data_IF_429016283288
#
_entry.id   IF_429016283288
#
_cell.length_a   1.000
_cell.length_b   1.000
_cell.length_c   1.000
_cell.angle_alpha   90.00
_cell.angle_beta   90.00
_cell.angle_gamma   90.00
#
_symmetry.space_group_name_H-M   'P 1'
#
loop_
_entity.id
_entity.type
_entity.pdbx_description
1 polymer ?
#
# COMPACT_ATOMS: atom_id res chain seq x y z
N UNK A 1 -1.74 -5.49 8.26
CA UNK A 1 -0.41 -6.46 7.97
C UNK A 1 -0.96 -7.55 9.42
N UNK A 2 -0.48 -8.54 8.93
CA UNK A 2 -0.72 -10.13 9.74
C UNK A 2 0.89 -10.30 10.08
N UNK A 3 0.42 -10.92 11.37
CA UNK A 3 1.90 -11.67 12.25
C UNK A 3 2.15 -12.85 11.36
N UNK A 4 3.07 -13.50 11.06
CA UNK A 4 3.78 -14.67 10.86
C UNK A 4 4.85 -15.14 11.49
N UNK A 5 5.14 -16.64 11.57
CA UNK A 5 6.40 -17.09 12.30
C UNK A 5 7.65 -17.88 11.45
N UNK A 6 8.73 -17.62 11.41
CA UNK A 6 9.65 -18.46 10.28
C UNK A 6 10.01 -18.95 11.17
N UNK A 7 10.12 -20.21 10.58
CA UNK A 7 10.39 -21.62 10.71
C UNK A 7 11.86 -21.20 12.39
N UNK A 8 12.71 -20.29 12.14
CA UNK A 8 13.69 -20.10 13.24
C UNK A 8 12.96 -19.67 14.92
N UNK A 9 11.51 -19.20 14.64
CA UNK A 9 11.12 -18.28 15.59
C UNK A 9 10.94 -17.43 15.87
N UNK A 10 11.56 -16.47 14.64
CA UNK A 10 11.25 -15.05 14.57
C UNK A 10 10.29 -15.05 13.92
N UNK A 11 9.50 -13.58 14.95
CA UNK A 11 8.17 -13.23 14.43
C UNK A 11 8.13 -12.01 13.36
N UNK A 12 7.54 -12.16 12.45
CA UNK A 12 7.47 -10.85 11.63
C UNK A 12 6.44 -10.54 10.98
N UNK A 13 5.54 -9.30 10.68
CA UNK A 13 4.43 -8.90 9.83
C UNK A 13 4.50 -8.36 8.77
N UNK A 14 3.58 -9.31 7.88
CA UNK A 14 3.53 -9.03 6.43
C UNK A 14 2.34 -8.27 5.92
N UNK A 15 2.60 -7.64 4.87
CA UNK A 15 1.45 -7.09 4.37
C UNK A 15 0.38 -8.28 3.27
N UNK A 16 -1.01 -8.43 3.75
CA UNK A 16 -1.12 -9.90 3.39
C UNK A 16 -1.86 -8.96 1.74
N UNK A 17 -2.07 -7.80 1.15
CA UNK A 17 -2.31 -7.31 0.04
C UNK A 17 -1.33 -7.31 -0.74
N UNK A 18 -0.47 -7.78 -0.29
CA UNK A 18 1.16 -8.21 -1.02
C UNK A 18 1.15 -9.75 -1.19
N UNK A 19 0.49 -10.74 -1.25
CA UNK A 19 0.77 -11.59 -1.25
C UNK A 19 0.38 -12.08 -2.05
N UNK A 20 1.24 -12.81 -3.18
CA UNK A 20 0.98 -13.44 -4.40
C UNK A 20 -0.10 -15.14 -4.22
N UNK A 21 0.60 -15.45 -3.50
CA UNK A 21 0.11 -17.16 -3.32
C UNK A 21 0.62 -17.81 -1.97
N UNK A 22 -0.03 -18.51 -1.59
CA UNK A 22 0.54 -19.25 -0.34
C UNK A 22 0.77 -20.81 -0.57
N UNK A 23 1.58 -21.22 -0.55
CA UNK A 23 1.47 -22.88 -1.13
C UNK A 23 2.10 -23.71 0.49
N UNK A 24 1.60 -24.79 0.71
CA UNK A 24 1.63 -25.86 1.76
C UNK A 24 2.52 -26.78 0.95
N UNK A 25 4.03 -26.86 1.36
CA UNK A 25 4.73 -28.17 1.06
C UNK A 25 6.24 -28.60 1.88
N UNK A 26 6.34 -29.25 1.93
CA UNK A 26 5.44 -29.66 3.13
C UNK A 26 5.49 -28.81 4.78
N UNK A 27 5.99 -27.19 4.81
CA UNK A 27 5.89 -26.54 5.38
C UNK A 27 5.48 -25.63 4.64
N UNK A 28 4.90 -24.47 4.97
CA UNK A 28 4.07 -23.02 4.14
C UNK A 28 5.33 -21.78 3.62
N UNK A 29 4.60 -21.97 2.59
CA UNK A 29 5.84 -21.02 1.60
C UNK A 29 4.08 -19.93 1.06
N UNK A 30 4.50 -18.64 1.78
CA UNK A 30 4.26 -17.46 1.47
C UNK A 30 5.10 -16.67 0.12
N UNK A 31 4.35 -16.78 -0.72
CA UNK A 31 5.35 -15.79 -1.93
C UNK A 31 4.36 -14.18 -2.29
N UNK A 32 5.08 -13.33 -2.34
CA UNK A 32 5.04 -11.79 -2.46
C UNK A 32 4.99 -11.69 -3.92
N UNK A 33 4.56 -10.56 -4.26
CA UNK A 33 4.09 -10.08 -5.74
C UNK A 33 5.59 -9.91 -6.16
N UNK A 34 6.77 -9.80 -5.59
CA UNK A 34 7.96 -9.16 -6.03
C UNK A 34 8.90 -10.18 -5.91
N UNK A 35 8.38 -11.55 -6.10
CA UNK A 35 9.04 -12.73 -6.00
C UNK A 35 9.63 -12.60 -4.65
N UNK A 36 9.77 -12.43 -3.35
CA UNK A 36 9.83 -12.90 -2.14
C UNK A 36 9.09 -13.68 -1.93
N UNK A 37 9.93 -15.16 -1.10
CA UNK A 37 9.24 -15.39 -0.40
C UNK A 37 9.88 -16.24 1.38
N UNK A 38 8.87 -16.43 1.97
CA UNK A 38 9.05 -16.73 3.50
C UNK A 38 8.28 -18.14 3.77
N UNK A 39 9.13 -18.98 4.52
CA UNK A 39 9.27 -19.89 4.90
C UNK A 39 8.55 -19.86 6.21
N UNK A 40 7.05 -20.32 6.61
CA UNK A 40 6.50 -19.74 7.55
C UNK A 40 6.13 -21.73 8.53
N UNK A 41 5.86 -21.69 10.25
CA UNK A 41 5.50 -22.03 10.29
C UNK A 41 3.41 -22.42 10.41
N UNK A 42 2.95 -21.33 10.26
CA UNK A 42 1.73 -21.79 10.61
C UNK A 42 1.22 -22.31 9.17
N UNK A 43 -0.09 -23.56 9.06
CA UNK A 43 -0.30 -23.50 8.23
C UNK A 43 -1.09 -22.60 6.96
N UNK A 44 -1.45 -23.03 5.91
CA UNK A 44 -2.15 -22.42 5.08
C UNK A 44 -3.43 -21.76 5.33
N UNK A 45 -4.36 -22.40 5.80
CA UNK A 45 -5.87 -22.22 6.38
C UNK A 45 -5.69 -21.00 7.34
N UNK A 46 -4.95 -20.99 8.51
CA UNK A 46 -4.76 -20.08 9.85
C UNK A 46 -3.98 -18.67 8.73
N UNK A 47 -3.35 -19.06 7.71
CA UNK A 47 -2.57 -17.37 6.68
C UNK A 47 -4.26 -17.12 6.41
N UNK A 48 -4.93 -17.56 5.59
CA UNK A 48 -5.99 -17.37 5.00
C UNK A 48 -7.33 -16.64 5.86
N UNK A 49 -7.46 -17.15 7.07
CA UNK A 49 -8.06 -16.61 8.04
C UNK A 49 -7.61 -15.15 8.76
N UNK A 50 -6.58 -15.20 8.89
CA UNK A 50 -5.76 -14.15 9.47
C UNK A 50 -5.74 -12.91 8.42
N UNK A 51 -5.58 -13.56 7.07
CA UNK A 51 -5.96 -12.24 6.13
C UNK A 51 -7.09 -12.09 5.86
N UNK A 52 -8.53 -12.66 6.20
CA UNK A 52 -9.83 -12.54 5.98
C UNK A 52 -10.44 -11.43 7.11
N UNK A 53 -9.75 -11.97 8.06
CA UNK A 53 -9.82 -11.15 9.67
C UNK A 53 -9.15 -9.65 9.32
N UNK A 54 -8.11 -9.81 8.80
CA UNK A 54 -7.41 -8.21 8.93
C UNK A 54 -8.46 -7.64 7.87
N UNK A 55 -9.05 -8.08 6.58
CA UNK A 55 -9.63 -6.95 5.57
C UNK A 55 -11.11 -6.78 6.40
N UNK A 56 -11.44 -7.49 7.09
CA UNK A 56 -12.79 -7.58 7.56
C UNK A 56 -12.87 -6.39 8.39
N UNK A 57 -11.84 -6.57 9.71
CA UNK A 57 -11.15 -5.55 10.71
C UNK A 57 -10.96 -3.66 9.93
N UNK A 58 -10.24 -4.13 8.66
CA UNK A 58 -9.94 -2.87 8.34
C UNK A 58 -11.36 -2.09 7.77
N UNK A 59 -12.62 -2.68 7.32
CA UNK A 59 -14.02 -2.33 6.59
C UNK A 59 -14.52 -2.32 8.00
N UNK A 60 -14.38 -2.48 8.64
CA UNK A 60 -15.14 -2.01 10.14
C UNK A 60 -14.80 -1.39 10.99
N UNK A 61 -13.53 -1.01 11.26
CA UNK A 61 -12.95 -0.10 11.53
C UNK A 61 -13.44 1.40 10.84
N UNK A 62 -13.25 1.47 9.53
CA UNK A 62 -13.89 2.29 8.43
C UNK A 62 -15.15 2.60 8.65
N UNK A 63 -16.10 1.98 8.85
CA UNK A 63 -17.17 2.30 8.84
C UNK A 63 -17.62 2.81 10.57
N UNK A 64 -17.03 2.37 11.72
CA UNK A 64 -17.50 2.99 12.45
C UNK A 64 -16.54 4.30 12.80
N UNK A 65 -16.13 4.76 12.13
CA UNK A 65 -15.36 6.10 12.41
C UNK A 65 -16.31 7.27 11.24
N UNK A 66 -16.88 6.34 10.73
CA UNK A 66 -18.19 7.29 9.62
C UNK A 66 -19.31 7.70 10.64
N UNK A 67 -19.66 6.38 11.20
CA UNK A 67 -20.86 6.37 12.25
C UNK A 67 -20.67 7.65 13.48
N UNK A 68 -18.98 7.86 13.73
CA UNK A 68 -19.17 8.91 14.96
C UNK A 68 -19.30 10.30 14.64
N UNK A 69 -19.94 10.71 13.55
CA UNK A 69 -20.01 12.16 13.38
C UNK A 69 -19.18 12.89 12.66
N UNK A 70 -19.72 14.27 11.96
CA UNK A 70 -18.49 14.96 11.15
C UNK A 70 -17.27 15.86 11.82
N UNK A 71 -16.49 15.27 12.45
CA UNK A 71 -15.82 16.00 13.40
C UNK A 71 -14.64 15.25 13.90
N UNK A 72 -14.31 14.05 13.16
CA UNK A 72 -12.92 13.17 13.27
C UNK A 72 -11.68 13.59 11.65
N UNK A 73 -11.16 14.80 11.85
CA UNK A 73 -10.29 15.28 11.26
C UNK A 73 -10.23 14.57 9.40
N UNK A 74 -10.80 15.30 8.64
CA UNK A 74 -10.52 14.56 7.57
C UNK A 74 -8.87 15.10 7.48
N UNK A 75 -8.02 13.84 6.86
CA UNK A 75 -6.58 13.80 6.41
C UNK A 75 -7.09 14.44 5.36
N UNK A 76 -6.52 15.60 5.31
CA UNK A 76 -6.35 16.45 4.49
C UNK A 76 -4.87 16.35 3.41
N UNK A 77 -5.67 15.40 2.56
CA UNK A 77 -4.80 14.92 2.02
C UNK A 77 -4.23 16.20 0.44
N UNK A 78 -3.07 16.37 0.24
CA UNK A 78 -2.73 17.61 0.17
C UNK A 78 -2.89 17.81 -1.34
N UNK A 79 -4.24 19.02 -1.60
CA UNK A 79 -4.76 19.08 -2.97
C UNK A 79 -3.74 19.83 -3.44
N UNK A 80 -3.47 19.19 -4.30
CA UNK A 80 -2.26 19.34 -5.25
C UNK A 80 -3.70 20.26 -6.12
N UNK A 81 -3.26 21.70 -5.72
CA UNK A 81 -4.27 22.19 -7.17
C UNK A 81 -3.63 22.38 -8.33
N UNK A 82 -4.29 21.65 -8.95
CA UNK A 82 -4.15 21.75 -9.96
C UNK A 82 -4.85 22.94 -10.92
N UNK A 83 -4.64 24.26 -10.81
CA UNK A 83 -5.58 25.64 -11.09
C UNK A 83 -5.82 24.93 -12.71
N UNK A 84 -7.25 25.18 -12.97
CA UNK A 84 -7.64 25.00 -13.88
C UNK A 84 -7.07 26.52 -14.88
N UNK A 85 -6.54 26.17 -15.66
CA UNK A 85 -5.79 27.12 -16.60
C UNK A 85 -7.17 27.50 -18.16
N UNK A 86 -7.38 28.50 -17.29
CA UNK A 86 -8.79 29.04 -18.26
C UNK A 86 -7.85 29.76 -19.35
N UNK A 87 -8.04 29.63 -21.00
CA UNK A 87 -6.87 30.61 -22.03
C UNK A 87 -6.71 32.00 -21.73
N UNK A 88 -6.35 32.73 -20.69
CA UNK A 88 -6.82 34.03 -21.08
C UNK A 88 -5.26 34.47 -22.56
N UNK A 89 -5.96 34.85 -23.38
CA UNK A 89 -4.82 35.72 -24.27
C UNK A 89 -4.14 36.84 -23.58
N UNK A 90 -3.43 36.53 -22.79
CA UNK A 90 -2.33 38.07 -23.02
C UNK A 90 -1.01 37.29 -22.91
N UNK A 91 -0.06 38.12 -24.33
CA UNK A 91 1.20 37.86 -24.59
C UNK A 91 2.55 38.01 -23.31
N UNK A 92 2.39 36.98 -22.70
CA UNK A 92 3.40 36.73 -21.65
C UNK A 92 4.12 36.18 -21.99
N UNK A 93 5.63 37.16 -21.64
CA UNK A 93 7.48 36.72 -21.54
C UNK A 93 7.70 35.54 -21.05
N UNK A 94 7.80 34.31 -21.62
CA UNK A 94 8.05 33.24 -21.29
C UNK A 94 9.18 33.51 -20.75
N UNK A 95 9.47 33.10 -18.99
CA UNK A 95 11.01 32.81 -18.87
C UNK A 95 11.99 31.80 -19.87
N UNK A 96 13.15 32.22 -20.18
CA UNK A 96 13.52 31.77 -20.97
C UNK A 96 14.10 30.21 -20.48
N UNK A 97 13.72 29.40 -21.29
CA UNK A 97 14.17 27.72 -21.02
C UNK A 97 15.42 27.34 -19.81
N UNK A 98 15.05 26.55 -19.72
CA UNK A 98 16.42 26.02 -19.17
C UNK A 98 17.02 25.34 -20.15
N UNK A 99 18.53 25.39 -20.10
CA UNK A 99 19.48 24.55 -20.80
C UNK A 99 19.58 23.33 -20.60
N UNK A 100 18.85 22.14 -21.63
CA UNK A 100 19.41 21.16 -21.02
C UNK A 100 20.97 20.59 -21.31
N UNK A 101 21.78 20.38 -20.25
CA UNK A 101 22.58 19.73 -20.45
C UNK A 101 22.65 18.27 -21.62
N UNK A 102 23.31 18.20 -22.29
CA UNK A 102 23.40 17.22 -23.16
C UNK A 102 24.33 16.12 -22.32
N UNK A 103 23.72 14.35 -22.07
CA UNK A 103 24.92 13.65 -21.39
C UNK A 103 25.57 13.69 -22.34
N UNK A 104 27.07 13.67 -21.77
CA UNK A 104 28.58 13.43 -22.42
C UNK A 104 28.18 12.06 -22.87
N UNK A 105 28.81 11.38 -23.92
CA UNK A 105 28.78 9.70 -24.25
C UNK A 105 29.88 9.61 -23.81
#
# INVERSE_FOLDING_TARGET
MILVTRLNGSVFAVNPDLIQRVDSTPDTVITLVDGAKFVVTEPLAEIIERVMAFRARVVATAHSLEESGPGADVLELPHHTTEPTTPSDTDGELPAPVPLHRRRP
#
